data_IF_637409528937
#
_entry.id   IF_637409528937
#
_cell.length_a   1.000
_cell.length_b   1.000
_cell.length_c   1.000
_cell.angle_alpha   90.00
_cell.angle_beta   90.00
_cell.angle_gamma   90.00
#
_symmetry.space_group_name_H-M   'P 1'
#
loop_
_entity.id
_entity.type
_entity.pdbx_description
1 polymer ?
#
# COMPACT_ATOMS: atom_id res chain seq x y z
N UNK A 1 0.98 12.00 14.45
CA UNK A 1 0.88 11.39 13.04
C UNK A 1 0.18 12.24 11.97
N UNK A 2 1.28 12.88 11.11
CA UNK A 2 0.80 13.65 9.65
C UNK A 2 2.69 13.81 9.35
N UNK A 3 2.71 12.79 7.86
CA UNK A 3 3.92 12.90 7.38
C UNK A 3 4.47 11.51 7.23
N UNK A 4 4.79 10.83 7.93
CA UNK A 4 4.61 9.11 7.93
C UNK A 4 4.05 8.32 7.34
N UNK A 5 4.35 7.38 6.69
CA UNK A 5 3.24 6.70 5.46
C UNK A 5 2.35 6.09 7.16
N UNK A 6 1.04 5.50 7.05
CA UNK A 6 0.47 4.90 7.62
C UNK A 6 0.78 3.18 7.20
N UNK A 7 1.10 2.91 8.19
CA UNK A 7 1.45 1.93 8.47
C UNK A 7 0.83 0.39 7.51
N UNK A 8 -0.48 0.87 8.01
CA UNK A 8 -1.53 0.01 7.38
C UNK A 8 -1.65 0.16 5.59
N UNK A 9 -1.40 1.05 5.12
CA UNK A 9 -0.93 1.42 3.60
C UNK A 9 0.12 0.00 3.13
N UNK A 10 0.99 0.15 3.95
CA UNK A 10 1.91 -0.90 3.78
C UNK A 10 1.53 -2.44 3.75
N UNK A 11 0.96 -2.41 5.21
CA UNK A 11 0.16 -3.86 5.07
C UNK A 11 -0.17 -4.30 4.35
N UNK A 12 -1.72 -3.20 3.71
CA UNK A 12 -2.45 -3.59 2.64
C UNK A 12 -1.29 -4.01 1.07
N UNK A 13 -0.64 -3.08 1.10
CA UNK A 13 0.24 -3.55 -0.16
C UNK A 13 0.42 -4.77 -0.41
N UNK A 14 1.18 -5.81 0.87
CA UNK A 14 1.95 -6.69 1.34
C UNK A 14 0.78 -8.47 1.44
N UNK A 15 -0.26 -7.80 1.95
CA UNK A 15 -1.50 -8.27 2.22
C UNK A 15 -1.97 -8.84 0.64
N UNK A 16 -1.74 -8.39 -0.44
CA UNK A 16 -2.57 -7.95 -1.74
C UNK A 16 -1.65 -8.83 -2.68
N UNK A 17 -0.08 -8.83 -2.43
CA UNK A 17 0.83 -10.12 -2.58
C UNK A 17 0.68 -11.39 -2.21
N UNK A 18 0.85 -11.18 -0.50
CA UNK A 18 0.54 -12.57 0.07
C UNK A 18 -0.48 -13.62 -0.75
N UNK A 19 -1.93 -12.86 -0.48
CA UNK A 19 -3.01 -13.34 -0.24
C UNK A 19 -3.67 -13.86 -2.06
N UNK A 20 -3.36 -12.68 -2.64
CA UNK A 20 -4.26 -12.60 -4.09
C UNK A 20 -5.56 -12.45 -4.18
N UNK A 21 -5.85 -12.08 -2.61
CA UNK A 21 -7.55 -12.02 -2.49
C UNK A 21 -7.93 -10.52 -2.68
N UNK A 22 -7.24 -9.42 -3.14
CA UNK A 22 -7.48 -8.19 -3.60
C UNK A 22 -6.15 -7.88 -5.08
N UNK A 23 -6.82 -7.04 -5.40
CA UNK A 23 -6.22 -6.55 -6.34
C UNK A 23 -4.61 -5.23 -6.32
N UNK A 24 -3.84 -5.17 -6.14
CA UNK A 24 -2.65 -4.21 -5.57
C UNK A 24 -3.70 -2.77 -6.19
N UNK A 25 -3.89 -2.61 -7.33
CA UNK A 25 -4.59 -1.57 -8.16
C UNK A 25 -5.64 -0.84 -7.48
N UNK A 26 -6.90 -1.80 -7.09
CA UNK A 26 -7.76 -1.24 -6.17
C UNK A 26 -7.32 -1.00 -5.21
N UNK A 27 -6.47 -1.05 -4.56
CA UNK A 27 -5.51 -1.03 -2.92
C UNK A 27 -5.04 0.42 -3.30
N UNK A 28 -3.92 1.15 -4.62
CA UNK A 28 -3.91 2.21 -5.03
C UNK A 28 -4.50 3.33 -5.12
N UNK A 29 -5.47 2.51 -5.88
CA UNK A 29 -6.72 3.84 -6.03
C UNK A 29 -7.53 4.20 -4.59
N UNK A 30 -7.79 3.57 -3.55
CA UNK A 30 -8.70 3.62 -2.56
C UNK A 30 -7.50 4.80 -1.97
N UNK A 31 -6.09 4.26 -1.61
CA UNK A 31 -5.63 4.88 -1.35
C UNK A 31 -4.98 6.79 -2.00
N UNK A 32 -5.23 6.82 -3.35
CA UNK A 32 -4.90 8.15 -3.61
C UNK A 32 -6.71 8.75 -3.90
N UNK A 33 -7.74 7.96 -3.38
CA UNK A 33 -9.07 9.15 -2.94
C UNK A 33 -9.08 9.17 -1.55
N UNK A 34 -8.32 8.82 -0.70
CA UNK A 34 -8.51 8.88 0.35
C UNK A 34 -7.57 9.90 0.93
N UNK A 35 -6.21 10.21 0.51
CA UNK A 35 -5.43 11.36 0.71
C UNK A 35 -4.98 12.06 -0.37
N UNK A 36 -4.73 13.13 -0.09
CA UNK A 36 -4.63 14.49 -1.29
C UNK A 36 -3.26 14.96 -1.21
N UNK A 37 -2.43 15.02 -2.19
CA UNK A 37 -1.26 15.94 -1.88
C UNK A 37 -0.13 14.71 -1.56
N UNK A 38 1.00 15.39 -1.02
CA UNK A 38 2.45 14.27 -0.70
C UNK A 38 1.71 13.25 0.23
N UNK A 39 0.82 13.29 1.17
CA UNK A 39 0.20 12.43 1.85
C UNK A 39 -0.26 11.09 1.33
N UNK A 40 -0.98 11.57 0.11
CA UNK A 40 -1.52 10.18 -0.62
C UNK A 40 -0.44 9.38 -1.19
N UNK A 41 0.95 10.44 -1.70
CA UNK A 41 1.75 9.97 -3.09
C UNK A 41 2.65 8.96 -1.87
N UNK A 42 3.08 9.34 -0.61
CA UNK A 42 3.68 8.56 0.45
C UNK A 42 3.19 7.32 0.85
N UNK A 43 1.92 7.17 1.29
CA UNK A 43 0.60 5.76 1.38
C UNK A 43 0.79 5.36 -0.17
N UNK A 44 0.58 5.85 -1.03
CA UNK A 44 0.57 4.95 -2.14
C UNK A 44 1.93 4.42 -2.48
N UNK A 45 3.02 5.16 -2.68
CA UNK A 45 4.14 3.95 -2.42
C UNK A 45 4.75 3.29 -1.45
N UNK A 46 4.06 3.51 -0.04
CA UNK A 46 4.49 2.46 0.85
C UNK A 46 3.69 1.50 0.56
N UNK A 47 2.71 1.59 -0.13
CA UNK A 47 1.56 0.51 -0.11
C UNK A 47 2.33 -0.46 -1.97
N UNK A 48 2.71 0.33 -2.44
CA UNK A 48 3.05 -0.29 -3.54
C UNK A 48 4.59 -1.07 -3.49
N UNK A 49 5.18 -0.27 -2.86
CA UNK A 49 6.65 -1.12 -2.10
C UNK A 49 6.34 -2.27 -1.65
N UNK A 50 5.72 -2.41 -0.59
CA UNK A 50 5.97 -3.24 0.07
C UNK A 50 4.99 -4.59 -0.43
N UNK A 51 4.42 -4.32 -1.46
CA UNK A 51 4.02 -5.21 -2.53
C UNK A 51 4.84 -6.04 -3.26
N UNK A 52 5.73 -4.86 -3.97
CA UNK A 52 7.30 -5.12 -4.46
C UNK A 52 7.98 -6.07 -4.12
N UNK A 53 8.41 -5.83 -2.83
CA UNK A 53 9.26 -6.37 -1.59
C UNK A 53 9.16 -7.52 -0.95
N UNK A 54 7.92 -8.08 -1.06
CA UNK A 54 7.14 -9.23 -0.19
C UNK A 54 7.68 -10.40 -1.05
N UNK A 55 9.14 -11.28 -0.31
CA UNK A 55 9.11 -12.24 -1.06
C UNK A 55 7.97 -13.66 -0.54
N UNK A 56 7.43 -15.01 -1.12
CA UNK A 56 6.63 -16.25 -0.98
C UNK A 56 7.46 -16.78 -0.76
N UNK A 57 8.12 -17.53 0.49
CA UNK A 57 9.03 -18.64 0.83
C UNK A 57 8.49 -19.28 1.59
N UNK A 58 7.13 -19.59 2.12
CA UNK A 58 6.62 -20.27 2.84
C UNK A 58 5.46 -21.65 1.88
#
# INVERSE_FOLDING_TARGET
>A
VAGQPVVNTSILGGFAKATGLIRLGTVLKAIKKTWTGSVGEKNFRAAEFAYERLIKEW
#
